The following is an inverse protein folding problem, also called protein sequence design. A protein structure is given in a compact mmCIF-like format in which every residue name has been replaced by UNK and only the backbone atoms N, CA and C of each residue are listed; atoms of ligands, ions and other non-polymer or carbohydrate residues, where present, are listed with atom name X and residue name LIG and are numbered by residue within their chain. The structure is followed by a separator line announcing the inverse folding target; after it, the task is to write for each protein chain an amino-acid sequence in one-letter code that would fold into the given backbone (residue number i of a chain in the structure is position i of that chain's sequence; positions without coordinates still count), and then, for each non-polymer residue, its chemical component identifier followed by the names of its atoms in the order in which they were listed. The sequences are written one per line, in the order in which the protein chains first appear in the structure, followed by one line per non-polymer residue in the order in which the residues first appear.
data_IF_768595749929
#
_entry.id   IF_768595749929
#
_cell.length_a   1.000
_cell.length_b   1.000
_cell.length_c   1.000
_cell.angle_alpha   90.00
_cell.angle_beta   90.00
_cell.angle_gamma   90.00
#
_symmetry.space_group_name_H-M   'P 1'
#
loop_
_entity.id
_entity.type
_entity.pdbx_description
1 polymer ?
#
# COMPACT_ATOMS: atom_id res chain seq x y z
N UNK A 1 3.57 -35.87 -13.77
CA UNK A 1 2.85 -36.31 -12.66
C UNK A 1 3.20 -35.45 -11.47
N UNK A 2 4.61 -35.33 -11.01
CA UNK A 2 5.37 -35.04 -10.00
C UNK A 2 5.11 -32.96 -10.35
N UNK A 3 5.58 -33.06 -11.58
CA UNK A 3 5.72 -31.55 -11.94
C UNK A 3 4.45 -30.77 -12.42
N UNK A 4 3.42 -31.68 -12.65
CA UNK A 4 1.66 -31.32 -12.84
C UNK A 4 1.45 -30.71 -11.79
N UNK A 5 1.76 -31.58 -10.25
CA UNK A 5 1.53 -31.23 -8.98
C UNK A 5 2.27 -29.71 -8.47
N UNK A 6 3.15 -29.60 -8.63
CA UNK A 6 4.07 -28.30 -8.26
C UNK A 6 3.35 -27.42 -9.27
N UNK A 7 3.36 -27.30 -10.85
CA UNK A 7 2.79 -26.68 -11.23
C UNK A 7 1.41 -25.75 -10.68
N UNK A 8 0.38 -27.19 -10.38
CA UNK A 8 -0.88 -26.34 -9.66
C UNK A 8 -0.63 -25.47 -8.53
N UNK A 9 0.16 -26.91 -7.62
CA UNK A 9 0.62 -25.78 -6.12
C UNK A 9 1.37 -24.61 -6.83
N UNK A 10 1.88 -24.43 -7.19
CA UNK A 10 2.67 -22.78 -7.42
C UNK A 10 2.13 -22.02 -8.12
N UNK A 11 0.80 -22.29 -9.23
CA UNK A 11 -0.88 -21.37 -9.25
C UNK A 11 -1.67 -21.40 -8.35
N UNK A 12 -1.85 -22.58 -7.31
CA UNK A 12 -3.01 -22.27 -6.33
C UNK A 12 -1.90 -20.95 -5.17
N UNK A 13 -0.81 -20.97 -4.79
CA UNK A 13 -0.29 -20.09 -4.10
C UNK A 13 0.01 -18.32 -4.92
N UNK A 14 0.15 -18.52 -6.06
CA UNK A 14 -0.18 -17.31 -6.68
C UNK A 14 -1.24 -16.81 -6.89
N UNK A 15 -2.47 -17.63 -6.74
CA UNK A 15 -4.15 -17.54 -6.36
C UNK A 15 -4.26 -16.77 -5.06
N UNK A 16 -3.95 -17.77 -4.33
CA UNK A 16 -3.76 -17.10 -3.09
C UNK A 16 -3.08 -15.96 -2.08
N UNK A 17 -2.16 -15.47 -2.86
CA UNK A 17 -1.40 -14.10 -2.34
C UNK A 17 -2.34 -12.99 -3.38
N UNK A 18 -2.50 -13.38 -4.48
CA UNK A 18 -3.77 -12.30 -5.31
C UNK A 18 -4.62 -12.09 -4.37
N UNK A 19 -5.40 -13.28 -4.12
CA UNK A 19 -6.57 -12.82 -2.95
C UNK A 19 -6.38 -11.79 -2.26
N UNK A 20 -5.55 -12.69 -1.08
CA UNK A 20 -4.96 -11.38 0.15
C UNK A 20 -5.19 -9.93 -0.24
N UNK A 21 -4.24 -9.72 -1.36
CA UNK A 21 -3.89 -8.78 -2.17
C UNK A 21 -4.56 -7.84 -2.28
N UNK A 22 -5.75 -8.54 -2.63
CA UNK A 22 -7.22 -7.79 -3.27
C UNK A 22 -8.03 -7.62 -2.04
N UNK A 23 -8.03 -8.62 -1.17
CA UNK A 23 -9.24 -8.55 0.06
C UNK A 23 -8.60 -7.11 1.05
N UNK A 24 -7.02 -6.96 1.19
CA UNK A 24 -6.48 -5.53 1.79
C UNK A 24 -7.18 -4.20 0.68
N UNK A 25 -6.82 -4.23 -0.28
CA UNK A 25 -7.39 -3.65 -0.98
C UNK A 25 -8.70 -2.96 -1.17
N UNK A 26 -9.79 -4.32 -1.03
CA UNK A 26 -11.04 -4.01 -0.41
C UNK A 26 -11.53 -3.29 0.74
N UNK A 27 -10.57 -4.09 1.81
CA UNK A 27 -10.62 -3.42 2.94
C UNK A 27 -10.48 -1.76 3.71
N UNK A 28 -9.65 -1.75 2.92
CA UNK A 28 -8.94 -0.25 2.14
C UNK A 28 -9.59 0.59 1.27
N UNK A 29 -10.30 0.49 1.19
CA UNK A 29 -11.56 1.26 -0.14
C UNK A 29 -11.69 2.59 0.27
N UNK A 30 -12.13 2.67 1.75
CA UNK A 30 -12.19 3.80 2.30
C UNK A 30 -11.80 4.64 2.98
N UNK A 31 -10.28 4.00 3.13
CA UNK A 31 -8.98 4.48 3.88
C UNK A 31 -8.30 5.91 3.14
N UNK A 32 -8.37 6.81 4.18
CA UNK A 32 -7.93 8.42 3.53
C UNK A 32 -6.61 7.98 3.55
N UNK A 33 -5.78 7.76 2.46
CA UNK A 33 -4.56 8.02 2.02
C UNK A 33 -3.95 6.94 1.27
N UNK A 34 -4.68 5.78 1.93
CA UNK A 34 -4.58 4.61 1.10
C UNK A 34 -4.19 4.23 -0.21
N UNK A 35 -2.59 3.63 -0.73
CA UNK A 35 -2.44 3.28 -2.29
C UNK A 35 -2.47 1.72 -2.37
N UNK A 36 -3.64 1.25 -3.32
CA UNK A 36 -3.62 -0.39 -3.37
C UNK A 36 -2.15 -0.38 -3.60
N UNK A 37 -2.22 -2.04 -3.19
CA UNK A 37 -1.10 -2.90 -3.47
C UNK A 37 -1.59 -3.52 -4.68
N UNK A 38 -0.78 -4.32 -5.59
CA UNK A 38 -0.58 -4.91 -6.62
C UNK A 38 0.04 -6.20 -6.16
N UNK A 39 0.15 -7.25 -7.24
CA UNK A 39 1.29 -8.42 -7.03
C UNK A 39 1.90 -8.58 -8.59
N UNK A 40 2.55 -8.42 -8.83
CA UNK A 40 3.04 -8.66 -10.17
C UNK A 40 4.42 -10.41 -10.01
N UNK A 41 3.92 -11.25 -11.05
CA UNK A 41 4.11 -12.70 -11.05
C UNK A 41 5.02 -12.36 -12.24
N UNK A 42 6.34 -13.62 -11.95
CA UNK A 42 7.27 -13.51 -13.38
C UNK A 42 7.60 -15.62 -13.64
N UNK A 43 7.36 -15.24 -14.47
CA UNK A 43 7.46 -16.74 -14.95
C UNK A 43 8.78 -17.08 -15.02
N UNK A 44 8.93 -18.70 -14.11
CA UNK A 44 10.12 -19.24 -14.14
C UNK A 44 9.86 -20.57 -14.21
N UNK A 45 10.97 -20.35 -15.75
CA UNK A 45 11.22 -22.34 -17.03
C UNK A 45 12.22 -22.56 -15.90
N UNK A 46 11.89 -23.78 -15.60
CA UNK A 46 12.92 -24.86 -15.46
C UNK A 46 12.64 -26.03 -16.58
N UNK A 47 14.11 -26.65 -16.72
CA UNK A 47 14.67 -27.06 -17.92
C UNK A 47 14.58 -26.50 -18.86
N UNK A 48 15.43 -27.30 -20.09
CA UNK A 48 15.40 -27.16 -21.32
C UNK A 48 14.73 -28.27 -22.57
N UNK A 49 14.11 -27.17 -23.57
CA UNK A 49 13.78 -27.88 -24.68
C UNK A 49 12.21 -28.55 -24.27
N UNK A 50 11.62 -29.47 -24.64
CA UNK A 50 10.04 -30.32 -24.72
C UNK A 50 10.27 -30.87 -23.15
N UNK A 51 11.21 -30.71 -21.84
CA UNK A 51 10.41 -30.68 -20.61
C UNK A 51 10.82 -29.43 -20.09
N UNK A 52 10.41 -27.87 -20.54
CA UNK A 52 10.25 -26.96 -19.75
C UNK A 52 8.96 -26.93 -19.00
N UNK A 53 9.01 -26.62 -17.80
CA UNK A 53 8.48 -26.31 -16.92
C UNK A 53 8.11 -25.15 -16.19
N UNK A 54 6.96 -24.56 -16.28
CA UNK A 54 6.45 -22.88 -16.02
C UNK A 54 6.36 -23.00 -14.71
N UNK A 55 7.06 -22.69 -13.82
CA UNK A 55 6.12 -22.29 -12.47
C UNK A 55 5.77 -20.71 -12.47
N UNK A 56 5.22 -20.28 -11.22
CA UNK A 56 4.97 -18.94 -10.77
C UNK A 56 5.96 -18.85 -9.52
N UNK A 57 6.26 -17.15 -9.61
CA UNK A 57 7.33 -16.90 -8.84
C UNK A 57 6.96 -16.50 -7.60
N UNK A 58 7.45 -16.41 -6.47
CA UNK A 58 6.41 -16.00 -5.16
C UNK A 58 5.81 -14.60 -5.76
N UNK A 59 5.92 -13.87 -6.80
CA UNK A 59 5.14 -12.61 -6.92
C UNK A 59 5.93 -11.64 -6.02
N UNK A 60 6.07 -10.30 -6.73
CA UNK A 60 6.70 -9.41 -5.73
C UNK A 60 5.30 -8.73 -5.74
N UNK A 61 5.08 -7.59 -4.12
CA UNK A 61 4.45 -6.87 -4.12
C UNK A 61 5.07 -5.63 -4.49
N UNK A 62 3.89 -4.27 -4.94
CA UNK A 62 3.94 -3.24 -5.63
C UNK A 62 2.62 -2.03 -5.34
N UNK A 63 3.59 -0.73 -4.92
CA UNK A 63 2.14 0.34 -4.92
C UNK A 63 1.66 0.94 -5.98
N UNK A 64 0.52 1.17 -6.42
CA UNK A 64 -0.11 1.87 -7.08
C UNK A 64 0.24 3.20 -7.15
N UNK A 65 0.96 3.86 -8.43
CA UNK A 65 1.36 5.16 -8.53
C UNK A 65 0.06 6.04 -9.01
N UNK A 66 -1.17 5.65 -9.17
CA UNK A 66 -2.25 6.42 -8.98
C UNK A 66 -2.87 7.42 -8.05
N UNK A 67 -2.91 8.19 -7.88
CA UNK A 67 -3.19 9.56 -7.17
C UNK A 67 -5.22 8.59 -6.60
N UNK A 68 -5.07 9.12 -5.37
CA UNK A 68 -6.35 9.28 -4.97
C UNK A 68 -7.65 10.39 -5.59
N UNK A 69 -8.49 10.78 -5.42
CA UNK A 69 -9.11 11.66 -5.26
C UNK A 69 -9.05 12.55 -4.33
N UNK A 70 -9.36 13.89 -4.04
CA UNK A 70 -9.10 14.60 -3.29
C UNK A 70 -10.81 15.12 -2.97
N UNK A 71 -10.91 14.81 -1.31
CA UNK A 71 -12.22 15.79 -0.66
C UNK A 71 -12.00 16.58 -0.11
N UNK A 72 -12.57 17.61 -0.22
CA UNK A 72 -13.00 19.09 0.93
C UNK A 72 -13.59 18.29 2.04
N UNK A 73 -12.85 18.83 3.38
CA UNK A 73 -13.35 18.31 4.68
C UNK A 73 -13.35 19.68 5.16
N UNK A 74 -12.98 20.79 4.87
CA UNK A 74 -12.56 22.04 5.79
C UNK A 74 -12.45 22.18 6.79
N UNK A 75 -11.74 21.21 7.48
CA UNK A 75 -10.96 20.90 8.58
C UNK A 75 -9.79 21.89 8.35
N UNK A 76 -9.81 22.92 9.29
CA UNK A 76 -7.83 23.07 8.69
C UNK A 76 -6.72 22.32 9.49
N UNK A 77 -6.81 21.29 9.65
CA UNK A 77 -5.90 20.25 10.06
C UNK A 77 -6.01 19.10 9.38
N UNK A 78 -6.96 19.45 8.12
CA UNK A 78 -6.76 18.54 7.12
C UNK A 78 -5.68 18.96 6.06
N UNK A 79 -4.97 17.99 5.26
CA UNK A 79 -3.88 18.18 4.76
C UNK A 79 -3.82 17.28 3.27
N UNK A 80 -3.97 17.98 1.92
CA UNK A 80 -3.42 16.76 1.38
C UNK A 80 -2.61 16.95 0.24
N UNK A 81 -1.76 16.35 -0.29
CA UNK A 81 -0.87 16.48 -1.43
C UNK A 81 -0.83 16.69 -2.90
N UNK A 82 -0.87 17.85 -3.01
CA UNK A 82 -0.93 17.92 -4.80
C UNK A 82 0.61 17.20 -5.83
N UNK A 83 0.43 16.91 -6.29
CA UNK A 83 1.35 16.10 -6.60
C UNK A 83 2.25 14.91 -6.36
N UNK A 84 3.45 14.59 -6.81
CA UNK A 84 4.41 13.11 -6.53
C UNK A 84 5.31 13.48 -4.93
N UNK A 85 4.34 13.87 -3.74
CA UNK A 85 5.12 13.94 -2.68
C UNK A 85 4.67 12.93 -1.24
N UNK A 86 5.58 12.52 -0.33
CA UNK A 86 4.03 12.28 1.29
C UNK A 86 5.07 13.26 2.07
N UNK A 87 3.83 13.00 2.77
CA UNK A 87 4.15 13.41 4.55
C UNK A 87 5.03 12.32 5.01
N UNK A 88 5.93 13.12 6.26
CA UNK A 88 6.53 12.01 7.24
C UNK A 88 6.35 11.97 8.92
N UNK A 89 5.50 10.97 9.06
CA UNK A 89 5.85 10.63 10.72
C UNK A 89 6.30 9.97 10.99
N UNK A 90 6.71 10.33 12.55
CA UNK A 90 7.79 9.89 13.39
C UNK A 90 7.03 8.67 13.97
N UNK A 91 7.45 7.16 13.85
CA UNK A 91 7.15 6.43 14.65
C UNK A 91 7.73 5.34 15.44
N UNK A 92 7.54 4.45 16.16
CA UNK A 92 7.99 3.61 16.80
C UNK A 92 9.31 2.69 16.10
N UNK A 93 8.69 2.30 14.31
CA UNK A 93 9.33 1.70 13.44
C UNK A 93 10.51 2.95 12.78
N UNK A 94 10.49 3.98 12.61
CA UNK A 94 10.71 5.39 12.30
C UNK A 94 10.39 5.94 11.59
N UNK A 95 10.85 6.47 10.79
CA UNK A 95 10.11 7.58 9.65
C UNK A 95 9.29 7.02 9.19
N UNK A 96 8.04 6.96 8.66
CA UNK A 96 6.89 6.13 8.30
C UNK A 96 6.68 7.64 6.62
N UNK A 97 6.52 7.15 5.79
CA UNK A 97 5.78 7.84 4.83
C UNK A 97 4.18 7.73 4.64
N UNK A 98 3.56 8.99 4.71
CA UNK A 98 1.88 8.68 4.62
C UNK A 98 1.26 9.89 3.13
N UNK A 99 0.07 9.55 2.87
CA UNK A 99 -0.94 10.47 2.16
C UNK A 99 -1.79 10.44 3.12
N UNK A 100 -2.27 10.04 4.48
CA UNK A 100 -2.99 10.39 5.58
C UNK A 100 -2.53 11.50 5.83
N UNK A 101 -2.96 13.04 5.54
CA UNK A 101 -2.68 13.93 6.05
C UNK A 101 -3.89 14.63 6.88
N UNK A 102 -4.54 13.70 7.08
CA UNK A 102 -5.43 14.40 8.30
C UNK A 102 -4.86 14.65 9.84
N UNK A 103 -4.80 15.18 10.28
CA UNK A 103 -3.63 15.57 11.66
C UNK A 103 -4.54 16.04 12.36
N UNK A 104 -4.11 16.61 13.90
CA UNK A 104 -4.17 17.05 14.69
C UNK A 104 -3.69 17.91 15.68
N UNK A 105 -3.57 18.71 16.57
CA UNK A 105 -2.08 19.16 17.23
C UNK A 105 -2.99 18.77 18.51
N UNK A 106 -2.07 18.40 19.35
CA UNK A 106 -2.36 17.93 21.13
C UNK A 106 -2.24 19.12 21.51
N UNK A 107 -2.19 18.75 23.09
CA UNK A 107 -2.01 19.89 24.24
C UNK A 107 -0.50 20.75 24.05
N UNK A 108 0.36 20.02 23.66
CA UNK A 108 1.61 20.58 23.84
C UNK A 108 1.97 21.70 22.55
N UNK A 109 0.74 21.66 21.65
CA UNK A 109 0.97 22.36 20.32
C UNK A 109 1.91 21.83 18.91
N UNK A 110 2.19 19.99 19.64
CA UNK A 110 2.72 19.45 18.36
C UNK A 110 1.98 18.38 17.22
N UNK A 111 2.47 19.16 16.02
CA UNK A 111 0.79 18.34 15.17
C UNK A 111 1.39 16.80 14.96
N UNK A 112 0.02 15.97 14.85
CA UNK A 112 0.15 14.68 15.20
C UNK A 112 -0.80 14.25 13.98
N UNK A 113 -0.48 12.45 13.59
CA UNK A 113 -1.17 11.81 12.84
C UNK A 113 -2.79 11.50 13.54
N UNK A 114 -3.52 11.21 12.99
CA UNK A 114 -4.78 10.30 14.02
C UNK A 114 -4.18 9.32 14.36
N UNK A 115 -3.11 8.85 14.41
CA UNK A 115 -2.40 7.73 14.89
C UNK A 115 -1.59 7.96 16.47
N UNK A 116 -1.60 9.16 16.47
CA UNK A 116 -0.74 9.72 17.41
C UNK A 116 0.64 10.09 17.07
N UNK A 117 1.33 9.46 16.14
CA UNK A 117 2.76 10.17 15.61
C UNK A 117 2.98 11.69 15.47
N UNK A 118 4.01 11.91 15.75
CA UNK A 118 4.27 13.46 14.86
C UNK A 118 5.12 13.76 14.02
N UNK A 119 4.03 14.70 13.52
CA UNK A 119 4.28 14.94 11.73
C UNK A 119 5.59 15.85 11.68
N UNK A 120 6.31 15.37 10.51
CA UNK A 120 7.34 16.03 10.62
C UNK A 120 7.75 16.91 9.60
N UNK A 121 8.91 17.95 9.77
CA UNK A 121 8.86 19.41 8.71
C UNK A 121 10.46 18.54 7.66
N UNK A 122 10.78 19.41 7.03
CA UNK A 122 11.38 18.88 5.60
C UNK A 122 12.79 18.66 6.72
N UNK A 123 13.20 19.30 7.36
CA UNK A 123 14.86 18.80 7.83
C UNK A 123 14.48 17.59 8.78
N UNK A 124 13.04 17.10 8.97
CA UNK A 124 12.98 15.47 9.62
C UNK A 124 12.68 15.55 11.33
N UNK A 125 12.66 17.08 12.00
CA UNK A 125 12.16 17.53 13.06
C UNK A 125 10.63 17.63 13.33
N UNK A 126 9.87 17.27 14.29
CA UNK A 126 8.41 17.14 14.44
C UNK A 126 7.81 18.59 14.72
N UNK A 127 7.12 19.36 13.98
CA UNK A 127 5.90 20.16 13.92
C UNK A 127 5.75 20.99 15.19
N UNK A 128 5.60 22.01 15.60
CA UNK A 128 5.41 22.45 16.91
C UNK A 128 4.85 23.85 16.62
N UNK A 129 3.53 23.82 17.03
CA UNK A 129 2.57 25.07 17.22
C UNK A 129 2.42 25.78 18.16
N UNK A 130 2.21 26.73 18.30
CA UNK A 130 1.92 27.72 19.57
C UNK A 130 0.09 27.17 19.79
N UNK A 131 -0.35 26.24 20.67
CA UNK A 131 -1.34 26.06 21.15
C UNK A 131 -2.63 27.54 21.46
N UNK A 132 -2.24 28.13 21.54
CA UNK A 132 -3.00 29.84 21.74
C UNK A 132 -3.22 30.11 20.45
N UNK A 133 -2.38 29.98 19.60
CA UNK A 133 -2.62 30.93 17.78
C UNK A 133 -3.58 29.80 17.31
N UNK A 134 -4.38 28.80 18.51
CA UNK A 134 -5.40 28.23 17.05
C UNK A 134 -4.70 27.57 15.67
N UNK A 135 -5.64 26.87 14.84
CA UNK A 135 -5.00 26.07 13.49
C UNK A 135 -3.97 27.38 12.75
N UNK A 136 -2.99 26.62 12.53
CA UNK A 136 -1.99 27.14 11.10
C UNK A 136 -2.71 27.43 9.57
N UNK A 137 -2.71 28.46 9.48
CA UNK A 137 -2.74 28.59 7.52
C UNK A 137 -1.59 28.07 7.10
N UNK A 138 -1.96 27.30 6.09
CA UNK A 138 -1.01 26.51 5.20
C UNK A 138 -0.66 27.00 3.96
N UNK A 139 0.23 27.61 3.25
CA UNK A 139 1.05 27.65 1.81
C UNK A 139 0.80 26.92 0.97
N UNK A 140 0.58 26.84 -0.02
CA UNK A 140 0.83 26.39 -1.25
C UNK A 140 1.85 25.23 -1.05
N UNK A 141 3.25 26.06 -0.55
CA UNK A 141 4.37 25.18 -0.58
C UNK A 141 4.71 23.97 0.70
N UNK A 142 3.38 24.41 2.00
CA UNK A 142 3.53 23.75 3.11
C UNK A 142 4.05 24.43 4.08
N UNK A 143 3.85 25.48 3.67
CA UNK A 143 4.90 26.35 4.77
C UNK A 143 3.59 26.86 6.15
N UNK A 144 3.62 26.91 7.12
CA UNK A 144 2.75 27.16 8.11
C UNK A 144 2.70 28.45 8.75
N UNK A 145 1.72 29.01 9.02
CA UNK A 145 1.76 30.23 9.79
C UNK A 145 0.77 30.33 10.65
N UNK A 146 0.65 31.01 11.69
CA UNK A 146 -0.12 31.14 13.41
C UNK A 146 -0.14 32.90 13.16
N UNK A 147 -1.16 33.81 13.39
CA UNK A 147 -0.94 35.01 13.67
C UNK A 147 -0.13 35.65 12.52
N UNK A 148 -0.25 35.12 10.80
CA UNK A 148 0.70 35.80 9.61
C UNK A 148 1.91 35.59 10.30
N UNK A 149 2.44 34.41 11.40
CA UNK A 149 4.06 34.55 11.40
C UNK A 149 4.45 32.90 11.12
N UNK A 150 5.38 33.24 10.05
CA UNK A 150 5.83 32.05 10.07
C UNK A 150 5.94 30.92 11.07
N UNK A 151 6.02 29.79 11.25
CA UNK A 151 5.89 29.06 12.51
C UNK A 151 6.86 27.45 12.41
N UNK A 152 6.78 26.74 10.88
CA UNK A 152 7.44 25.71 10.24
C UNK A 152 6.77 25.73 8.87
N UNK A 153 7.15 24.68 8.60
CA UNK A 153 6.50 23.42 6.97
C UNK A 153 6.48 22.24 7.30
N UNK A 154 5.40 21.75 6.67
CA UNK A 154 5.30 20.25 6.94
C UNK A 154 6.09 20.54 5.59
N UNK A 155 6.96 18.65 6.05
CA UNK A 155 7.62 17.93 4.98
C UNK A 155 6.72 17.26 4.06
N UNK A 156 7.75 17.86 2.88
CA UNK A 156 7.31 16.81 1.82
C UNK A 156 8.43 16.16 1.40
N UNK A 157 8.32 14.91 0.93
CA UNK A 157 9.28 13.87 0.74
C UNK A 157 8.89 13.56 -0.55
N UNK A 158 9.87 13.16 -1.54
CA UNK A 158 10.26 12.58 -2.40
C UNK A 158 10.37 11.04 -2.07
N UNK A 159 9.82 9.66 -2.63
CA UNK A 159 9.43 8.67 -2.33
C UNK A 159 9.43 7.54 -2.76
N UNK A 160 9.86 6.60 -3.41
CA UNK A 160 9.80 5.39 -4.24
C UNK A 160 9.84 4.54 -3.15
N UNK A 161 8.33 3.71 -3.03
CA UNK A 161 8.55 2.22 -2.22
C UNK A 161 8.78 1.25 -2.77
N UNK A 162 9.24 1.46 -3.71
CA UNK A 162 9.98 0.24 -4.44
C UNK A 162 8.95 -1.28 -4.30
N UNK A 163 9.61 -2.02 -4.69
CA UNK A 163 9.22 -3.74 -4.80
C UNK A 163 8.85 -4.53 -3.18
N UNK A 164 8.13 -5.24 -2.88
CA UNK A 164 8.23 -5.58 -1.25
C UNK A 164 8.61 -4.54 -0.19
N UNK A 165 7.44 -3.70 -0.32
CA UNK A 165 7.41 -2.32 0.65
C UNK A 165 7.07 -3.11 1.78
N UNK A 166 7.47 -2.15 2.77
CA UNK A 166 6.65 -2.49 4.64
C UNK A 166 5.37 -1.49 4.59
N UNK A 167 4.54 -1.62 4.62
CA UNK A 167 3.25 -1.05 5.28
C UNK A 167 3.30 -0.79 7.05
N UNK A 168 3.48 0.38 6.96
CA UNK A 168 2.85 0.58 8.51
C UNK A 168 2.16 1.00 8.90
N UNK A 169 0.68 0.04 9.90
CA UNK A 169 -0.63 1.12 10.35
C UNK A 169 -1.61 0.62 8.45
N UNK A 170 -2.63 1.18 8.75
CA UNK A 170 -3.53 0.58 7.57
C UNK A 170 -3.30 1.46 5.98
N UNK A 171 -2.01 2.47 6.13
CA UNK A 171 -1.73 3.33 4.97
C UNK A 171 -0.21 4.10 4.98
N UNK A 172 0.55 3.90 6.08
CA UNK A 172 2.18 4.37 6.37
C UNK A 172 2.82 3.00 4.92
N UNK A 173 4.06 3.82 4.85
CA UNK A 173 4.81 2.96 4.29
C UNK A 173 6.40 3.25 4.75
N UNK A 174 6.81 2.30 5.73
CA UNK A 174 8.34 2.13 6.30
C UNK A 174 9.18 2.71 4.75
N UNK A 175 9.81 3.21 4.67
CA UNK A 175 11.05 3.50 3.60
C UNK A 175 11.93 2.57 3.58
N UNK A 176 12.97 2.36 2.83
CA UNK A 176 13.88 1.14 2.40
C UNK A 176 14.77 1.61 2.63
N UNK A 177 15.11 3.30 2.27
CA UNK A 177 16.47 4.17 2.23
C UNK A 177 15.93 5.53 2.67
N UNK A 178 16.57 6.43 2.95
CA UNK A 178 16.78 7.72 3.60
C UNK A 178 15.16 8.46 2.52
N UNK A 179 14.10 9.07 3.09
CA UNK A 179 13.67 9.90 1.70
C UNK A 179 14.17 10.94 1.96
N UNK A 180 14.18 11.87 0.57
CA UNK A 180 14.48 13.14 0.02
C UNK A 180 13.65 14.45 0.25
N UNK A 181 13.41 15.39 0.97
CA UNK A 181 12.43 16.55 0.91
C UNK A 181 12.73 17.04 0.00
N UNK A 182 11.39 17.21 -0.87
CA UNK A 182 11.08 18.11 -1.72
C UNK A 182 11.47 19.40 -1.00
N UNK A 183 12.29 20.58 -1.96
CA UNK A 183 12.71 21.44 -2.06
C UNK A 183 12.91 21.97 -3.51
N UNK A 184 11.90 23.03 -3.50
CA UNK A 184 11.67 24.19 -4.45
C UNK A 184 11.02 23.57 -5.72
N UNK A 185 10.23 22.66 -5.86
CA UNK A 185 8.83 22.41 -6.86
C UNK A 185 8.05 22.85 -6.46
N UNK A 186 7.66 23.37 -7.78
CA UNK A 186 6.63 23.85 -8.62
C UNK A 186 5.23 23.24 -8.77
N UNK A 187 5.50 22.04 -9.19
CA UNK A 187 4.32 20.91 -9.50
C UNK A 187 4.29 20.10 -7.87
N UNK A 188 4.55 20.59 -6.92
CA UNK A 188 4.10 19.53 -5.92
C UNK A 188 3.67 20.66 -4.28
N UNK A 189 2.59 20.40 -3.47
CA UNK A 189 2.31 21.20 -2.98
C UNK A 189 1.39 20.56 -2.14
N UNK A 190 0.70 21.56 -1.05
CA UNK A 190 -0.33 21.27 0.20
C UNK A 190 -1.52 22.18 -0.25
N UNK A 191 -2.69 21.39 -0.30
CA UNK A 191 -4.05 21.38 -0.10
C UNK A 191 -4.72 21.52 1.06
N UNK A 192 -4.65 22.68 1.89
CA UNK A 192 -5.51 22.46 3.14
C UNK A 192 -6.78 22.59 3.32
N UNK A 193 -7.28 21.51 4.22
CA UNK A 193 -9.05 21.70 3.89
C UNK A 193 -9.49 20.83 3.52
N UNK A 194 -8.36 19.55 2.63
CA UNK A 194 -8.56 18.51 2.17
C UNK A 194 -8.21 16.92 2.91
N UNK A 195 -8.14 15.97 1.99
CA UNK A 195 -7.61 14.94 2.51
C UNK A 195 -7.50 14.17 0.75
N UNK A 196 -6.77 13.03 0.98
CA UNK A 196 -6.29 11.92 -0.39
C UNK A 196 -7.07 10.92 -0.15
N UNK A 197 -8.16 10.50 -0.80
CA UNK A 197 -9.00 9.14 -0.74
C UNK A 197 -8.40 8.01 -1.19
N UNK A 198 -8.55 6.88 -0.79
CA UNK A 198 -8.66 5.26 -1.31
C UNK A 198 -8.08 5.76 -2.92
N UNK A 199 -6.86 4.88 -3.59
CA UNK A 199 -6.96 5.08 -4.78
C UNK A 199 -7.81 3.76 -5.69
N UNK A 200 -8.04 3.32 -4.30
CA UNK A 200 -8.44 1.64 -4.66
C UNK A 200 -10.46 1.87 -5.08
N UNK A 201 -10.42 1.00 -6.61
CA UNK A 201 -12.12 1.06 -6.57
C UNK A 201 -12.76 -0.24 -6.10
N UNK A 202 -13.69 0.27 -5.36
CA UNK A 202 -14.59 -1.13 -4.47
C UNK A 202 -15.39 -2.03 -5.08
N UNK A 203 -15.62 -1.70 -6.79
CA UNK A 203 -16.70 -2.47 -7.19
C UNK A 203 -15.50 -3.24 -8.29
N UNK A 204 -14.26 -2.82 -9.01
CA UNK A 204 -13.58 -3.60 -9.49
C UNK A 204 -12.98 -4.47 -8.95
N UNK A 205 -12.77 -4.21 -7.80
CA UNK A 205 -11.20 -5.18 -6.71
C UNK A 205 -12.89 -6.11 -6.06
N UNK A 206 -13.51 -6.11 -5.66
CA UNK A 206 -14.49 -7.02 -5.39
C UNK A 206 -15.07 -8.06 -6.57
N UNK A 207 -15.43 -7.85 -7.83
CA UNK A 207 -15.01 -8.32 -9.20
C UNK A 207 -13.77 -9.14 -9.18
N UNK A 208 -12.82 -8.29 -9.26
CA UNK A 208 -11.16 -9.19 -9.28
C UNK A 208 -11.44 -10.42 -7.95
N UNK A 209 -12.32 -10.29 -6.85
CA UNK A 209 -12.01 -11.01 -6.05
C UNK A 209 -12.67 -12.28 -5.75
N UNK A 210 -13.98 -11.69 -6.91
CA UNK A 210 -14.55 -13.56 -7.12
C UNK A 210 -13.72 -13.97 -8.08
N UNK A 211 -13.51 -13.02 -9.00
CA UNK A 211 -12.82 -14.09 -10.27
C UNK A 211 -11.76 -15.01 -9.99
N UNK A 212 -10.89 -14.02 -9.04
CA UNK A 212 -9.46 -15.05 -8.01
C UNK A 212 -10.29 -16.14 -7.75
N UNK A 213 -10.88 -15.68 -6.51
CA UNK A 213 -12.01 -17.10 -5.75
C UNK A 213 -12.26 -18.21 -6.68
N UNK A 214 -12.71 -17.92 -7.25
CA UNK A 214 -13.93 -19.15 -8.25
C UNK A 214 -12.36 -19.54 -9.19
N UNK A 215 -10.92 -18.89 -9.60
CA UNK A 215 -10.11 -19.40 -10.19
C UNK A 215 -9.03 -20.34 -9.13
N UNK A 216 -9.15 -20.02 -7.75
CA UNK A 216 -8.74 -20.94 -6.70
C UNK A 216 -9.68 -21.97 -6.18
N UNK A 217 -10.53 -21.34 -6.71
CA UNK A 217 -11.61 -23.05 -5.80
C UNK A 217 -11.51 -24.44 -7.46
N UNK A 218 -11.06 -23.96 -8.55
CA UNK A 218 -11.82 -24.61 -9.70
C UNK A 218 -9.95 -25.73 -9.72
N UNK A 219 -8.58 -24.47 -9.36
CA UNK A 219 -7.77 -25.14 -9.12
C UNK A 219 -7.51 -26.47 -8.22
N UNK A 220 -8.24 -25.71 -6.85
CA UNK A 220 -7.96 -26.70 -5.97
C UNK A 220 -9.03 -28.15 -6.14
N UNK A 221 -10.44 -27.96 -6.83
CA UNK A 221 -11.02 -28.90 -7.88
C UNK A 221 -10.43 -30.12 -8.52
N UNK A 222 -9.48 -29.54 -9.17
CA UNK A 222 -8.74 -30.32 -10.44
C UNK A 222 -7.49 -30.90 -9.42
N UNK A 223 -6.81 -30.56 -8.35
CA UNK A 223 -5.82 -30.77 -7.49
C UNK A 223 -6.47 -32.15 -7.06
N UNK A 224 -7.91 -32.25 -6.22
CA UNK A 224 -8.64 -32.79 -5.66
C UNK A 224 -8.90 -34.12 -6.52
N UNK A 225 -9.00 -34.22 -7.87
CA UNK A 225 -9.47 -34.72 -9.09
C UNK A 225 -8.06 -35.37 -9.39
N UNK A 226 -7.25 -34.68 -9.44
CA UNK A 226 -6.26 -36.01 -9.91
C UNK A 226 -5.29 -36.28 -8.35
N UNK A 227 -5.40 -36.19 -7.48
CA UNK A 227 -5.28 -37.03 -6.47
C UNK A 227 -5.62 -38.23 -6.43
N UNK A 228 -7.71 -37.99 -6.88
CA UNK A 228 -8.13 -39.54 -6.57
C UNK A 228 -8.00 -39.76 -8.01
N UNK A 229 -7.68 -39.73 -8.73
CA UNK A 229 -7.36 -40.43 -10.22
C UNK A 229 -6.05 -41.17 -10.06
N UNK A 230 -4.69 -40.76 -9.30
CA UNK A 230 -3.75 -41.57 -8.94
C UNK A 230 -3.58 -42.89 -7.77
N UNK A 231 -4.92 -42.32 -7.04
CA UNK A 231 -5.07 -43.29 -5.71
C UNK A 231 -5.94 -44.12 -6.28
N UNK A 232 -6.30 -44.40 -7.13
CA UNK A 232 -7.90 -45.18 -7.86
C UNK A 232 -6.64 -46.34 -8.98
N UNK A 233 -5.53 -45.04 -9.41
CA UNK A 233 -4.38 -45.99 -10.60
C UNK A 233 -3.56 -47.04 -9.37
N UNK A 234 -3.19 -46.11 -8.76
CA UNK A 234 -2.37 -47.39 -7.59
C UNK A 234 -3.41 -48.43 -7.19
N UNK A 235 -4.51 -48.42 -6.79
CA UNK A 235 -5.21 -49.38 -6.42
C UNK A 235 -5.62 -50.59 -7.55
N UNK A 236 -5.21 -49.95 -8.41
CA UNK A 236 -5.78 -50.88 -9.58
C UNK A 236 -4.64 -51.71 -9.91
N UNK A 237 -3.71 -51.19 -10.07
CA UNK A 237 -2.27 -51.39 -10.01
C UNK A 237 -1.67 -52.15 -8.80
N UNK A 238 -2.06 -51.88 -7.59
CA UNK A 238 -1.34 -52.77 -6.84
C UNK A 238 -2.40 -54.03 -6.52
N UNK A 239 -3.39 -54.02 -6.47
CA UNK A 239 -3.93 -55.06 -6.62
C UNK A 239 -4.13 -56.23 -7.30
N UNK A 240 -3.24 -55.94 -8.57
CA UNK A 240 -2.41 -57.07 -9.42
C UNK A 240 -1.47 -58.10 -9.17
N UNK A 241 -0.80 -57.80 -7.77
CA UNK A 241 0.13 -58.90 -7.17
C UNK A 241 -0.42 -59.55 -6.45
#
# INVERSE_FOLDING_TARGET
MRDSLYVALSSQMALERRLDTIADNVANAGTVGFRATGVKFEDVVSGTGQKSVSFASSGKTYLSGAHGSLTETGNPFDFAIQGDAWFAIDTPAGTVMTRDGRFSMNENGELMSIEGHPVLDAGGAPIQLDPRNGPPKAGADGSLRQNDQLVGSIGLYNFDPGENFVRYGNSGIVPARTPEPVTDRSDVGVAQGFVEESNVNPVLEMTRLIMVQRAFENTAALMRQTDSSTDEAIKTLGSKS
#
